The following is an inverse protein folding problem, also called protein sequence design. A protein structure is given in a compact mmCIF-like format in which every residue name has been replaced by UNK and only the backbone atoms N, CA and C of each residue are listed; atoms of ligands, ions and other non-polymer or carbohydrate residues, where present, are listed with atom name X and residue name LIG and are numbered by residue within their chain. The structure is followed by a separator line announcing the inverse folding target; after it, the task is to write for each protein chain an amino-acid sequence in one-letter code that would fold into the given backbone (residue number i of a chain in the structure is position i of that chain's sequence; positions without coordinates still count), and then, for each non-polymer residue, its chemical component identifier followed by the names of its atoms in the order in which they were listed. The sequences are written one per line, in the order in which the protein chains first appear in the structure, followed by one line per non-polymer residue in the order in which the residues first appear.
data_IF_402569317360
#
_entry.id   IF_402569317360
#
_cell.length_a   1.000
_cell.length_b   1.000
_cell.length_c   1.000
_cell.angle_alpha   90.00
_cell.angle_beta   90.00
_cell.angle_gamma   90.00
#
_symmetry.space_group_name_H-M   'P 1'
#
loop_
_entity.id
_entity.type
_entity.pdbx_description
1 polymer ?
#
# COMPACT_ATOMS: atom_id res chain seq x y z
N UNK A 1 15.87 -16.37 0.92
CA UNK A 1 15.24 -16.20 -0.34
C UNK A 1 14.09 -15.24 0.79
N UNK A 2 14.53 -13.66 0.04
CA UNK A 2 13.54 -12.45 0.55
C UNK A 2 12.61 -12.63 -0.20
N UNK A 3 11.54 -12.89 0.51
CA UNK A 3 9.83 -12.82 0.04
C UNK A 3 9.17 -11.42 -0.09
N UNK A 4 9.92 -10.80 -1.25
CA UNK A 4 9.79 -9.43 -1.69
C UNK A 4 8.33 -9.56 -2.56
N UNK A 5 7.54 -8.86 -2.22
CA UNK A 5 5.74 -8.42 -2.71
C UNK A 5 6.06 -6.72 -3.38
N UNK A 6 5.77 -6.47 -4.26
CA UNK A 6 5.26 -5.21 -5.10
C UNK A 6 4.00 -5.39 -5.25
N UNK A 7 3.14 -4.17 -4.16
CA UNK A 7 2.20 -4.13 -4.83
C UNK A 7 1.80 -2.22 -4.42
N UNK A 8 0.61 -1.59 -4.81
CA UNK A 8 0.71 -0.47 -5.04
C UNK A 8 -0.88 0.10 -3.92
N UNK A 9 -0.94 0.44 -3.35
CA UNK A 9 -1.76 0.99 -2.25
C UNK A 9 -2.29 2.32 -2.37
N UNK A 10 -2.97 2.83 -1.71
CA UNK A 10 -3.87 4.07 -1.80
C UNK A 10 -3.08 4.51 -0.22
N UNK A 11 -2.46 5.39 0.29
CA UNK A 11 -2.14 6.13 1.21
C UNK A 11 -3.42 7.00 1.80
N UNK A 12 -3.59 6.33 3.00
CA UNK A 12 -5.43 6.96 3.84
C UNK A 12 -5.11 8.97 4.10
N UNK A 13 -5.97 9.50 3.92
CA UNK A 13 -5.31 10.88 4.74
C UNK A 13 -4.74 11.40 5.82
N UNK A 14 -4.10 10.17 6.45
CA UNK A 14 -3.35 10.29 8.05
C UNK A 14 -1.75 9.87 7.43
N UNK A 15 -1.46 9.58 5.83
CA UNK A 15 -0.68 9.20 5.80
C UNK A 15 -0.26 7.81 6.18
N UNK A 16 -1.27 7.20 6.41
CA UNK A 16 -1.01 5.54 6.51
C UNK A 16 -1.76 4.93 5.29
N UNK A 17 -0.68 3.57 5.39
CA UNK A 17 -0.47 2.17 4.52
C UNK A 17 -1.29 1.06 5.11
N UNK A 18 -2.09 0.47 4.86
CA UNK A 18 -2.70 -0.96 5.28
C UNK A 18 -2.62 -1.46 4.29
N UNK A 19 -1.38 -2.61 4.39
CA UNK A 19 -1.09 -4.03 4.01
C UNK A 19 -2.17 -4.50 4.13
N UNK A 20 -2.77 -5.11 2.81
CA UNK A 20 -3.85 -6.05 2.84
C UNK A 20 -3.70 -7.64 3.96
N UNK A 21 -4.66 -8.34 4.16
CA UNK A 21 -4.54 -9.51 4.22
C UNK A 21 -3.57 -10.45 3.42
N UNK A 22 -3.54 -10.73 2.52
CA UNK A 22 -3.25 -11.34 1.71
C UNK A 22 -1.65 -11.13 1.54
N UNK A 23 -1.13 -10.30 1.81
CA UNK A 23 0.35 -9.67 1.41
C UNK A 23 0.60 -10.14 3.18
N UNK A 24 -0.11 -9.64 4.22
CA UNK A 24 0.63 -10.29 5.71
C UNK A 24 0.59 -11.88 5.84
N UNK A 25 -0.22 -12.37 4.99
CA UNK A 25 0.22 -13.92 5.29
C UNK A 25 1.32 -14.40 4.34
N UNK A 26 1.31 -13.78 3.42
CA UNK A 26 2.50 -14.35 1.94
C UNK A 26 3.74 -13.47 2.74
N UNK A 27 4.12 -12.23 3.83
CA UNK A 27 5.18 -11.98 4.25
C UNK A 27 5.31 -12.95 5.50
N UNK A 28 4.51 -13.53 6.15
CA UNK A 28 4.55 -14.49 7.50
C UNK A 28 3.70 -13.33 8.42
N UNK A 29 3.47 -12.17 8.52
CA UNK A 29 3.50 -11.25 9.24
C UNK A 29 2.40 -11.44 10.24
N UNK A 30 1.37 -12.00 9.66
CA UNK A 30 -0.20 -12.32 10.13
C UNK A 30 -0.20 -12.30 12.14
N UNK A 31 -0.91 -11.10 12.56
CA UNK A 31 -0.92 -11.62 14.08
C UNK A 31 0.43 -11.35 15.01
N UNK A 32 1.29 -10.57 14.47
CA UNK A 32 2.64 -10.53 14.68
C UNK A 32 3.14 -8.56 14.31
N UNK A 33 4.09 -8.16 15.15
CA UNK A 33 4.84 -6.75 14.85
C UNK A 33 6.25 -7.40 14.04
N UNK A 34 6.02 -6.45 12.67
CA UNK A 34 7.34 -6.41 11.84
C UNK A 34 7.48 -4.84 11.45
N UNK A 35 8.78 -4.83 10.73
CA UNK A 35 9.22 -4.05 10.21
C UNK A 35 8.93 -4.54 9.10
N UNK A 36 8.22 -3.20 7.75
CA UNK A 36 8.48 -3.86 6.49
C UNK A 36 9.23 -2.38 6.23
N UNK A 37 9.68 -3.06 4.97
CA UNK A 37 10.66 -1.80 4.14
C UNK A 37 9.99 -1.78 2.82
N UNK A 38 9.88 -0.99 2.13
CA UNK A 38 9.38 -0.73 1.07
C UNK A 38 10.34 0.56 0.31
N UNK A 39 9.63 0.41 -1.04
CA UNK A 39 10.02 1.91 -2.00
C UNK A 39 8.66 1.84 -2.33
N UNK A 40 8.98 3.65 -2.16
CA UNK A 40 7.45 4.51 -2.55
C UNK A 40 7.94 5.06 -3.49
N UNK A 41 7.14 5.09 -4.65
CA UNK A 41 6.52 5.81 -5.88
C UNK A 41 5.40 6.72 -6.12
N UNK A 42 5.37 7.87 -6.27
CA UNK A 42 3.76 8.37 -6.05
C UNK A 42 3.48 8.07 -7.53
N UNK A 43 2.68 7.88 -7.87
CA UNK A 43 1.14 7.18 -9.06
C UNK A 43 0.72 8.37 -9.71
N UNK A 44 0.10 8.68 -9.05
CA UNK A 44 -1.30 9.78 -9.31
C UNK A 44 -2.12 10.14 -7.73
N UNK A 45 -2.75 10.95 -8.02
CA UNK A 45 -3.70 11.41 -6.91
C UNK A 45 -5.06 11.31 -7.26
N UNK A 46 -6.05 10.80 -5.76
CA UNK A 46 -6.81 10.21 -5.95
C UNK A 46 -8.21 11.33 -5.55
N UNK A 47 -7.95 12.54 -5.46
CA UNK A 47 -8.79 13.54 -5.09
C UNK A 47 -8.73 13.99 -5.83
N UNK A 48 -8.93 13.50 -7.81
CA UNK A 48 -9.00 14.19 -9.06
C UNK A 48 -9.93 13.49 -9.30
N UNK A 49 -11.14 13.62 -8.58
CA UNK A 49 -12.77 13.04 -9.79
C UNK A 49 -13.66 14.13 -9.47
N UNK A 50 -13.73 15.13 -9.78
CA UNK A 50 -14.76 15.96 -10.33
C UNK A 50 -14.46 17.35 -11.10
N UNK A 51 -14.64 17.34 -12.76
CA UNK A 51 -14.70 18.61 -13.29
C UNK A 51 -14.37 18.83 -14.78
N UNK A 52 -14.30 17.36 -15.40
CA UNK A 52 -13.93 17.06 -16.72
C UNK A 52 -15.56 17.35 -17.94
N UNK A 53 -16.58 17.94 -17.73
CA UNK A 53 -17.08 17.78 -18.91
C UNK A 53 -16.51 17.81 -20.39
N UNK A 54 -16.34 17.17 -21.18
CA UNK A 54 -16.49 17.60 -22.84
C UNK A 54 -17.17 16.73 -23.57
#
# INVERSE_FOLDING_TARGET
MEDSISFSKKVDSKGRLVIPKEHRQALTIEGREAIVEFEATKLTYLDEDDGGES
#
